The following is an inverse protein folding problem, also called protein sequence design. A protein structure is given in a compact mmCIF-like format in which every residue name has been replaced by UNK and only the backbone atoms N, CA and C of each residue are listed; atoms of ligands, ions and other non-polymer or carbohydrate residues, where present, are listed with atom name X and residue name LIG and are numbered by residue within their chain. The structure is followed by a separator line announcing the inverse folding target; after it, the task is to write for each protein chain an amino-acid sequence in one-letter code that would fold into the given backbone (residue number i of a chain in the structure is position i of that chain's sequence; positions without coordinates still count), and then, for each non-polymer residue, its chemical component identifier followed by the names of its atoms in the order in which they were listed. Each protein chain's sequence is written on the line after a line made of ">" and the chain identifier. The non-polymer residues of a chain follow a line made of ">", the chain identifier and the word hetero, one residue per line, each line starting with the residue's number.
data_IF_844594717892
#
_entry.id   IF_844594717892
#
_cell.length_a   1.000
_cell.length_b   1.000
_cell.length_c   1.000
_cell.angle_alpha   90.00
_cell.angle_beta   90.00
_cell.angle_gamma   90.00
#
_symmetry.space_group_name_H-M   'P 1'
#
loop_
_entity.id
_entity.type
_entity.pdbx_description
1 polymer ?
#
# COMPACT_ATOMS: atom_id res chain seq x y z
N UNK A 1 -15.07 -3.96 19.13
CA UNK A 1 -13.45 -3.85 19.98
C UNK A 1 -12.96 -4.39 19.13
N UNK A 2 -11.18 -4.50 18.80
CA UNK A 2 -10.45 -5.38 18.08
C UNK A 2 -9.53 -5.99 19.37
N UNK A 3 -9.31 -7.38 18.93
CA UNK A 3 -8.39 -8.13 19.59
C UNK A 3 -7.01 -7.47 19.23
N UNK A 4 -6.18 -6.86 20.29
CA UNK A 4 -4.74 -6.69 19.72
C UNK A 4 -3.99 -7.55 20.61
N UNK A 5 -3.90 -9.12 20.79
CA UNK A 5 -3.84 -9.84 21.95
C UNK A 5 -2.26 -9.13 23.41
N UNK A 6 -3.09 -8.16 23.70
CA UNK A 6 -2.10 -7.35 24.54
C UNK A 6 -3.44 -6.24 24.82
N UNK A 7 -2.58 -5.78 26.34
CA UNK A 7 -3.83 -4.50 27.05
C UNK A 7 -3.78 -3.40 26.06
N UNK A 8 -4.92 -2.73 25.93
CA UNK A 8 -4.64 -1.32 25.14
C UNK A 8 -5.79 -0.42 25.72
N UNK A 9 -5.40 0.81 25.88
CA UNK A 9 -6.34 1.67 26.23
C UNK A 9 -6.90 2.04 25.63
N UNK A 10 -8.36 1.69 25.19
CA UNK A 10 -9.03 2.62 24.14
C UNK A 10 -9.06 4.17 24.24
N UNK A 11 -8.93 5.12 23.22
CA UNK A 11 -9.33 6.52 23.62
C UNK A 11 -10.82 6.72 22.76
N UNK A 12 -10.76 6.38 21.68
CA UNK A 12 -11.99 6.54 20.89
C UNK A 12 -11.51 6.00 19.70
N UNK A 13 -12.62 6.05 18.76
CA UNK A 13 -12.65 5.74 17.58
C UNK A 13 -12.78 6.32 16.60
N UNK A 14 -13.06 7.68 16.60
CA UNK A 14 -13.03 9.07 15.36
C UNK A 14 -11.70 9.84 15.70
N UNK A 15 -10.89 11.10 14.42
CA UNK A 15 -10.24 11.51 14.31
C UNK A 15 -10.24 12.52 15.86
N UNK A 16 -11.39 13.06 16.37
CA UNK A 16 -11.79 14.47 17.17
C UNK A 16 -10.77 14.13 18.65
N UNK A 17 -10.69 12.81 18.90
CA UNK A 17 -9.27 12.25 20.31
C UNK A 17 -8.62 12.66 20.01
N UNK A 18 -8.10 13.35 18.63
CA UNK A 18 -6.87 13.89 18.59
C UNK A 18 -6.51 15.38 18.99
N UNK A 19 -7.68 16.24 18.36
CA UNK A 19 -8.01 17.52 19.05
C UNK A 19 -6.82 17.89 20.83
N UNK A 20 -7.27 16.81 21.18
CA UNK A 20 -7.21 16.76 22.84
C UNK A 20 -7.19 15.53 22.63
N UNK A 21 -6.11 15.17 23.47
CA UNK A 21 -5.72 13.47 24.34
C UNK A 21 -6.58 13.66 25.70
N UNK A 22 -7.08 12.32 26.06
CA UNK A 22 -7.28 12.68 27.76
C UNK A 22 -6.09 12.97 28.29
N UNK A 23 -6.17 13.28 29.42
CA UNK A 23 -4.60 13.51 30.50
C UNK A 23 -3.69 12.63 30.33
N UNK A 24 -4.69 11.58 31.12
CA UNK A 24 -3.51 10.52 31.28
C UNK A 24 -2.49 9.87 29.64
N UNK A 25 -3.35 9.61 28.53
CA UNK A 25 -2.39 9.66 27.67
C UNK A 25 -1.32 10.98 27.40
N UNK A 26 -1.61 12.08 27.24
CA UNK A 26 -0.84 12.79 27.18
C UNK A 26 0.53 13.15 28.01
N UNK A 27 0.08 12.93 29.48
CA UNK A 27 1.19 12.65 29.86
C UNK A 27 1.69 11.34 30.10
N UNK A 28 1.32 10.26 29.94
CA UNK A 28 2.04 9.22 29.24
C UNK A 28 2.82 9.31 27.49
N UNK A 29 2.60 10.34 26.93
CA UNK A 29 3.68 10.69 25.60
C UNK A 29 4.57 11.01 26.50
N UNK A 30 4.53 13.13 27.31
CA UNK A 30 5.37 13.66 27.28
C UNK A 30 6.55 12.44 28.66
N UNK A 31 6.09 11.56 29.07
CA UNK A 31 6.98 11.04 30.38
C UNK A 31 8.12 10.18 29.90
N UNK A 32 7.40 9.47 28.47
CA UNK A 32 8.05 8.48 28.16
C UNK A 32 9.71 8.62 27.26
N UNK A 33 10.35 7.84 27.51
CA UNK A 33 11.82 8.31 27.14
C UNK A 33 11.80 8.06 25.79
N UNK A 34 10.87 6.82 25.15
CA UNK A 34 10.94 6.25 23.79
C UNK A 34 9.89 6.65 23.20
N UNK A 35 8.60 7.45 23.05
CA UNK A 35 7.24 7.27 22.94
C UNK A 35 7.42 7.03 21.41
N UNK A 36 6.73 6.71 20.60
CA UNK A 36 5.98 6.41 19.32
C UNK A 36 4.62 6.65 19.00
N UNK A 37 4.68 7.13 17.68
CA UNK A 37 3.12 7.14 17.30
C UNK A 37 3.12 6.67 15.66
N UNK A 38 2.03 5.28 15.91
CA UNK A 38 2.20 4.41 15.11
C UNK A 38 1.22 4.94 14.01
N UNK A 39 0.59 5.40 12.84
CA UNK A 39 -0.51 5.24 12.02
C UNK A 39 -1.03 4.27 11.13
N UNK A 40 -2.15 4.05 11.04
CA UNK A 40 -2.68 2.81 10.04
C UNK A 40 -3.24 3.70 9.24
N UNK A 41 -2.65 3.35 7.20
CA UNK A 41 -3.51 3.58 6.51
C UNK A 41 -4.73 3.98 6.17
N UNK A 42 -5.72 3.50 7.18
CA UNK A 42 -7.00 4.03 7.01
C UNK A 42 -7.47 5.55 7.55
N UNK A 43 -6.29 6.17 8.52
CA UNK A 43 -6.18 7.15 8.94
C UNK A 43 -5.72 8.43 7.60
N UNK A 44 -5.21 7.97 7.08
CA UNK A 44 -4.18 8.13 5.57
C UNK A 44 -5.27 8.12 4.45
N UNK A 45 -6.02 8.03 4.36
CA UNK A 45 -7.05 7.56 3.05
C UNK A 45 -8.05 8.07 3.25
N UNK A 46 -8.62 8.80 4.38
CA UNK A 46 -9.60 9.83 4.52
C UNK A 46 -9.57 10.70 3.97
N UNK A 47 -11.00 11.91 3.56
CA UNK A 47 -10.96 13.47 3.14
C UNK A 47 -10.39 14.36 4.49
N UNK A 48 -10.41 13.91 5.66
CA UNK A 48 -9.63 14.77 6.40
C UNK A 48 -8.20 14.09 7.21
N UNK A 49 -7.82 13.60 6.32
CA UNK A 49 -6.17 12.80 6.34
C UNK A 49 -5.20 13.93 6.72
N UNK A 50 -5.58 15.13 6.06
CA UNK A 50 -4.52 16.44 6.47
C UNK A 50 -4.91 17.11 7.77
N UNK A 51 -6.07 17.42 8.11
CA UNK A 51 -6.28 17.37 9.75
C UNK A 51 -5.82 16.54 10.67
N UNK A 52 -5.72 15.25 10.23
CA UNK A 52 -5.24 13.85 11.31
C UNK A 52 -3.89 13.86 11.40
N UNK A 53 -3.34 14.29 10.34
CA UNK A 53 -1.70 14.77 10.03
C UNK A 53 -1.26 15.76 10.82
N UNK A 54 -2.03 16.70 10.85
CA UNK A 54 -1.45 18.00 11.90
C UNK A 54 -1.31 17.99 13.19
N UNK A 55 -3.21 17.39 13.62
CA UNK A 55 -2.92 16.87 14.79
C UNK A 55 -1.57 16.08 15.15
N UNK A 56 -1.42 14.97 14.74
CA UNK A 56 -0.36 14.02 14.85
C UNK A 56 0.66 14.59 15.12
N UNK A 57 1.39 15.89 14.59
CA UNK A 57 2.22 16.13 14.00
C UNK A 57 2.29 17.41 15.59
N UNK A 58 1.32 17.69 15.92
CA UNK A 58 1.53 18.85 17.36
C UNK A 58 1.03 17.66 18.45
N UNK A 59 0.97 16.58 18.51
CA UNK A 59 1.40 15.74 19.51
C UNK A 59 2.62 14.90 19.94
N UNK A 60 3.07 14.94 18.49
CA UNK A 60 4.45 14.53 18.05
C UNK A 60 5.57 15.48 18.33
N UNK A 61 5.19 17.07 18.44
CA UNK A 61 6.09 17.75 18.65
C UNK A 61 5.73 18.11 20.23
N UNK A 62 5.02 18.14 21.04
CA UNK A 62 4.38 17.96 22.48
C UNK A 62 5.51 16.90 23.20
N UNK A 63 5.19 16.03 22.70
CA UNK A 63 5.90 14.60 23.20
C UNK A 63 7.36 14.70 22.72
N UNK A 64 7.89 15.43 21.94
CA UNK A 64 9.24 15.67 21.33
C UNK A 64 9.65 14.31 20.75
N UNK A 65 8.87 13.63 20.22
CA UNK A 65 8.77 12.94 19.24
C UNK A 65 9.18 13.16 18.07
N UNK A 66 10.77 12.28 17.52
CA UNK A 66 11.78 12.56 16.53
C UNK A 66 11.20 11.64 15.50
N UNK A 67 11.80 11.69 14.08
CA UNK A 67 11.12 11.06 12.81
C UNK A 67 11.48 9.60 12.86
N UNK A 68 12.16 8.87 14.07
CA UNK A 68 12.33 7.85 14.33
C UNK A 68 11.54 7.57 15.14
N UNK A 69 10.16 8.03 15.96
CA UNK A 69 9.70 8.01 16.46
C UNK A 69 8.03 7.87 15.56
N UNK A 70 7.38 8.75 14.74
CA UNK A 70 6.68 8.96 14.29
C UNK A 70 6.49 7.90 13.00
N UNK A 71 5.85 6.93 12.80
CA UNK A 71 5.67 5.82 12.01
C UNK A 71 4.23 6.10 11.43
N UNK A 72 4.47 5.31 9.67
CA UNK A 72 3.11 4.99 9.44
C UNK A 72 3.39 3.79 8.71
N UNK A 73 2.16 2.45 9.26
CA UNK A 73 1.91 1.49 8.89
C UNK A 73 1.27 1.39 7.48
N UNK A 74 2.07 0.80 6.80
CA UNK A 74 1.24 0.34 5.06
C UNK A 74 0.58 -0.53 5.15
N UNK A 75 -0.48 -0.71 4.56
CA UNK A 75 -0.89 -1.99 3.84
C UNK A 75 -0.48 -3.02 2.81
N UNK A 76 0.28 -2.20 1.73
CA UNK A 76 0.51 -3.03 0.41
C UNK A 76 2.07 -2.38 0.15
N UNK A 77 2.63 -4.03 -0.19
CA UNK A 77 4.00 -4.25 -0.30
C UNK A 77 4.68 -3.36 -1.38
N UNK A 78 4.15 -2.59 -2.51
CA UNK A 78 4.17 -1.56 -3.56
C UNK A 78 4.59 0.00 -3.14
N UNK A 79 3.90 0.28 -1.68
CA UNK A 79 3.24 1.36 -1.30
C UNK A 79 4.67 2.38 -0.82
N UNK A 80 5.41 1.64 -0.09
CA UNK A 80 6.82 2.49 0.35
C UNK A 80 7.75 2.82 -1.12
N UNK A 81 7.80 2.01 -2.20
CA UNK A 81 8.46 2.36 -3.09
C UNK A 81 7.94 2.99 -4.45
N UNK A 82 6.52 3.13 -4.66
CA UNK A 82 5.39 3.99 -5.18
C UNK A 82 5.95 4.81 -4.76
N UNK A 83 5.72 5.69 -3.46
CA UNK A 83 6.06 7.07 -2.37
C UNK A 83 7.27 7.41 -2.63
N UNK A 84 8.72 6.51 -2.76
CA UNK A 84 9.58 6.93 -2.95
C UNK A 84 10.33 7.59 -4.12
N UNK A 85 9.33 6.89 -5.14
CA UNK A 85 9.66 7.40 -6.58
C UNK A 85 8.75 8.13 -7.14
N UNK A 86 7.76 8.81 -5.95
CA UNK A 86 6.33 9.87 -6.67
C UNK A 86 5.67 9.89 -7.31
N UNK A 87 5.25 7.88 -7.22
CA UNK A 87 4.37 7.83 -7.86
C UNK A 87 2.72 7.73 -7.18
N UNK A 88 2.29 8.78 -7.54
CA UNK A 88 1.28 9.95 -6.55
C UNK A 88 0.80 10.86 -7.06
N UNK A 89 -0.66 11.12 -6.80
CA UNK A 89 -1.46 12.16 -7.58
C UNK A 89 -1.98 13.12 -6.58
N UNK A 90 -2.18 14.31 -6.81
CA UNK A 90 -2.39 15.13 -5.60
C UNK A 90 -3.55 14.81 -4.96
N UNK A 91 -4.71 15.14 -6.33
CA UNK A 91 -6.31 14.34 -5.72
C UNK A 91 -6.50 12.95 -5.34
N UNK A 92 -5.42 12.33 -5.28
CA UNK A 92 -5.68 11.00 -5.51
C UNK A 92 -6.40 10.24 -6.29
N UNK A 93 -6.41 8.74 -5.88
CA UNK A 93 -7.05 7.91 -7.17
C UNK A 93 -8.66 8.40 -7.85
N UNK A 94 -8.87 9.11 -7.02
CA UNK A 94 -10.29 9.52 -6.82
C UNK A 94 -10.75 10.58 -7.85
N UNK A 95 -9.80 11.49 -8.00
CA UNK A 95 -9.71 12.31 -8.85
C UNK A 95 -9.27 11.61 -10.32
N UNK A 96 -7.92 10.83 -10.45
CA UNK A 96 -7.47 9.64 -11.46
C UNK A 96 -8.67 9.30 -12.59
N UNK A 97 -9.90 8.52 -11.19
CA UNK A 97 -10.87 7.39 -11.65
C UNK A 97 -11.65 8.25 -12.63
N UNK A 98 -12.10 9.73 -11.87
CA UNK A 98 -13.17 10.51 -12.19
C UNK A 98 -12.51 11.31 -13.55
N UNK A 99 -11.72 11.29 -13.68
CA UNK A 99 -11.27 12.75 -14.83
C UNK A 99 -11.50 12.38 -16.51
N UNK A 100 -12.43 11.70 -17.00
CA UNK A 100 -12.91 11.42 -18.15
C UNK A 100 -11.53 10.54 -18.81
N UNK A 101 -11.05 9.68 -18.44
CA UNK A 101 -10.59 8.54 -18.80
C UNK A 101 -10.72 8.39 -20.23
N UNK A 102 -9.73 8.18 -20.88
CA UNK A 102 -10.05 7.52 -22.88
C UNK A 102 -9.62 6.12 -22.35
N UNK A 103 -8.55 5.63 -21.58
CA UNK A 103 -7.69 4.54 -21.68
C UNK A 103 -7.11 4.34 -20.03
N UNK A 104 -7.38 3.46 -19.25
CA UNK A 104 -7.13 2.67 -18.01
C UNK A 104 -5.97 1.78 -17.97
N UNK A 105 -5.03 1.82 -17.59
CA UNK A 105 -4.03 1.26 -16.95
C UNK A 105 -4.15 0.05 -15.86
N UNK A 106 -4.30 -1.06 -15.50
CA UNK A 106 -4.69 -1.06 -14.32
C UNK A 106 -3.21 -2.40 -13.89
N UNK A 107 -2.30 -1.64 -13.39
CA UNK A 107 -1.18 -2.93 -12.74
C UNK A 107 -1.08 -3.86 -11.47
N UNK A 108 -1.94 -4.70 -11.59
CA UNK A 108 -1.67 -5.30 -10.06
C UNK A 108 -3.06 -5.03 -9.53
N UNK A 109 -3.55 -3.98 -9.62
CA UNK A 109 -4.63 -3.60 -8.72
C UNK A 109 -6.50 -3.88 -8.59
N UNK A 110 -6.06 -4.79 -7.90
CA UNK A 110 -7.22 -6.10 -7.96
C UNK A 110 -8.73 -5.18 -6.65
N UNK A 111 -7.93 -4.14 -5.71
CA UNK A 111 -8.35 -3.58 -4.25
C UNK A 111 -9.21 -2.47 -4.36
N UNK A 112 -9.31 -2.04 -5.46
CA UNK A 112 -9.56 -0.61 -6.64
C UNK A 112 -10.61 -0.85 -7.46
N UNK A 113 -12.38 -0.20 -7.23
CA UNK A 113 -13.19 -0.04 -8.27
C UNK A 113 -12.54 0.39 -9.55
N UNK A 114 -12.65 -0.30 -10.89
CA UNK A 114 -11.76 0.47 -12.02
C UNK A 114 -12.83 0.16 -12.94
N UNK A 115 -14.20 -0.25 -12.65
CA UNK A 115 -14.99 -0.20 -13.87
C UNK A 115 -16.09 1.05 -13.86
N UNK A 116 -14.85 1.81 -15.13
CA UNK A 116 -15.48 3.46 -15.11
C UNK A 116 -16.20 3.21 -16.65
N UNK A 117 -16.86 2.34 -16.98
CA UNK A 117 -17.66 2.20 -17.94
C UNK A 117 -17.47 2.97 -19.61
N UNK A 118 -17.02 2.57 -20.27
CA UNK A 118 -16.69 3.12 -21.53
C UNK A 118 -15.14 3.65 -21.94
N UNK A 119 -14.35 3.16 -20.68
CA UNK A 119 -12.95 3.73 -20.92
C UNK A 119 -12.40 2.23 -21.01
N UNK A 120 -10.91 2.33 -22.57
CA UNK A 120 -10.40 0.85 -22.84
C UNK A 120 -9.62 0.48 -21.71
N UNK A 121 -9.84 -0.46 -20.97
CA UNK A 121 -9.22 -0.62 -19.58
C UNK A 121 -8.25 -1.91 -19.84
N UNK A 122 -6.72 -1.68 -20.10
CA UNK A 122 -5.75 -2.98 -20.23
C UNK A 122 -5.39 -3.35 -18.72
N UNK A 123 -5.53 -4.66 -18.23
CA UNK A 123 -5.36 -5.21 -17.10
C UNK A 123 -3.98 -5.28 -16.94
N UNK A 124 -2.65 -5.78 -16.49
CA UNK A 124 -1.73 -6.15 -16.80
C UNK A 124 -1.32 -6.46 -14.91
N UNK A 125 -1.20 -8.31 -14.85
CA UNK A 125 -1.52 -8.73 -13.76
C UNK A 125 -1.41 -10.26 -13.74
N UNK A 126 -1.07 -11.51 -12.55
CA UNK A 126 -1.06 -12.29 -12.62
C UNK A 126 -2.09 -13.45 -12.19
N UNK A 127 -3.11 -12.76 -11.15
CA UNK A 127 -4.00 -13.53 -11.31
C UNK A 127 -5.44 -12.65 -12.06
N UNK A 128 -6.52 -13.24 -12.32
CA UNK A 128 -8.01 -12.87 -12.86
C UNK A 128 -8.43 -12.48 -11.27
N UNK A 129 -8.62 -11.45 -10.97
CA UNK A 129 -9.33 -11.04 -10.01
C UNK A 129 -10.11 -9.43 -10.50
N UNK A 130 -10.82 -9.02 -9.57
CA UNK A 130 -11.32 -7.58 -9.94
C UNK A 130 -10.88 -6.75 -10.60
N UNK A 131 -9.36 -6.63 -10.59
CA UNK A 131 -9.23 -5.27 -11.79
C UNK A 131 -8.95 -6.12 -13.13
N UNK A 132 -9.05 -7.10 -13.44
CA UNK A 132 -9.14 -8.27 -14.47
C UNK A 132 -10.59 -8.00 -15.08
N UNK A 133 -11.36 -8.44 -14.62
CA UNK A 133 -12.42 -8.14 -14.88
C UNK A 133 -13.28 -7.25 -15.70
N UNK A 134 -13.67 -7.30 -16.41
CA UNK A 134 -14.09 -5.99 -17.88
C UNK A 134 -13.18 -5.62 -18.31
N UNK A 135 -11.95 -6.30 -18.59
CA UNK A 135 -10.57 -5.43 -18.92
C UNK A 135 -11.08 -5.66 -20.63
N UNK A 136 -10.43 -4.71 -21.85
CA UNK A 136 -10.76 -5.11 -23.07
C UNK A 136 -9.35 -5.92 -23.07
N UNK A 137 -8.41 -5.48 -22.72
CA UNK A 137 -6.66 -5.86 -22.96
C UNK A 137 -6.52 -6.49 -21.52
N UNK A 138 -6.15 -7.99 -21.14
CA UNK A 138 -5.04 -8.66 -20.68
C UNK A 138 -3.83 -8.66 -20.75
N UNK A 139 -2.64 -7.93 -20.26
CA UNK A 139 -1.29 -8.30 -20.80
C UNK A 139 -0.86 -9.08 -19.15
N UNK A 140 -0.61 -10.83 -19.26
CA UNK A 140 -0.14 -11.39 -18.25
C UNK A 140 1.16 -11.34 -17.48
N UNK A 141 1.31 -10.95 -16.32
CA UNK A 141 2.69 -10.42 -15.62
C UNK A 141 2.95 -11.44 -14.95
N UNK A 142 4.71 -11.33 -14.63
CA UNK A 142 4.90 -12.48 -13.90
C UNK A 142 4.38 -11.94 -12.29
N UNK A 143 4.30 -13.26 -11.03
CA UNK A 143 4.23 -13.52 -10.21
C UNK A 143 5.24 -12.41 -9.23
N UNK A 144 5.24 -12.46 -7.63
CA UNK A 144 6.32 -12.32 -7.20
C UNK A 144 7.61 -13.43 -7.23
N UNK A 145 7.28 -14.82 -6.74
CA UNK A 145 8.08 -15.48 -6.89
C UNK A 145 8.76 -15.75 -8.65
N UNK A 146 7.97 -15.12 -9.00
CA UNK A 146 8.52 -15.52 -10.46
C UNK A 146 9.37 -14.48 -11.66
N UNK A 147 9.68 -13.37 -10.97
CA UNK A 147 10.59 -12.23 -11.46
C UNK A 147 11.38 -11.99 -10.10
N UNK A 148 12.69 -10.97 -10.43
CA UNK A 148 13.41 -10.18 -9.91
C UNK A 148 12.66 -9.10 -9.61
N UNK A 149 13.09 -8.54 -8.58
CA UNK A 149 12.19 -7.82 -7.69
C UNK A 149 12.85 -6.43 -7.19
N UNK A 150 12.45 -5.41 -6.46
CA UNK A 150 12.83 -4.31 -5.72
C UNK A 150 11.73 -4.31 -4.67
N UNK A 151 11.83 -4.17 -3.66
CA UNK A 151 10.74 -4.13 -2.76
C UNK A 151 11.69 -3.22 -1.74
N UNK A 152 10.30 -2.52 -0.92
CA UNK A 152 10.76 -1.42 0.02
C UNK A 152 9.76 -1.34 0.80
N UNK A 153 10.15 -2.15 2.07
CA UNK A 153 9.22 -1.88 3.14
C UNK A 153 8.58 -0.93 4.20
N UNK A 154 8.07 -0.92 5.04
CA UNK A 154 7.71 -0.23 5.79
C UNK A 154 8.33 0.58 7.16
N UNK A 155 9.10 0.29 7.13
CA UNK A 155 10.78 1.06 8.13
C UNK A 155 11.70 1.46 6.23
N UNK A 156 11.44 2.00 5.50
CA UNK A 156 12.30 2.25 4.41
C UNK A 156 13.34 1.14 3.64
N UNK A 157 13.61 -0.29 4.47
CA UNK A 157 14.43 -1.05 4.35
C UNK A 157 14.04 -1.31 2.42
N UNK A 158 15.52 -1.35 2.12
CA UNK A 158 15.56 -1.94 0.04
C UNK A 158 15.77 -3.28 0.51
N UNK A 159 14.93 -4.04 -0.32
CA UNK A 159 15.25 -5.59 -0.49
C UNK A 159 14.93 -6.28 -1.36
N UNK A 160 16.02 -6.84 -2.21
CA UNK A 160 15.99 -7.94 -3.38
C UNK A 160 14.85 -9.18 -3.17
N UNK A 161 14.28 -9.54 -4.64
CA UNK A 161 13.86 -10.78 -4.35
C UNK A 161 13.98 -11.55 -5.19
N UNK A 162 14.56 -12.33 -5.96
CA UNK A 162 15.25 -13.41 -6.70
C UNK A 162 13.98 -14.37 -7.44
N UNK A 163 13.49 -14.37 -8.84
CA UNK A 163 13.34 -15.56 -9.20
C UNK A 163 13.77 -17.11 -8.82
N UNK A 164 12.14 -17.15 -8.29
CA UNK A 164 12.32 -18.84 -7.65
C UNK A 164 11.56 -19.91 -9.11
N UNK A 165 10.83 -19.13 -9.58
CA UNK A 165 10.32 -20.33 -10.79
C UNK A 165 9.83 -19.21 -12.18
N UNK A 166 10.04 -20.00 -12.76
CA UNK A 166 9.25 -19.26 -14.24
C UNK A 166 7.92 -19.31 -13.97
N UNK A 167 7.84 -17.55 -15.14
CA UNK A 167 6.29 -17.73 -14.84
C UNK A 167 5.28 -18.13 -15.98
N UNK A 168 4.23 -18.91 -15.76
CA UNK A 168 3.36 -19.83 -16.98
C UNK A 168 2.88 -19.61 -18.08
N UNK A 169 3.06 -20.45 -18.61
CA UNK A 169 2.79 -19.85 -20.64
C UNK A 169 3.33 -18.88 -20.88
N UNK A 170 3.14 -17.54 -21.72
CA UNK A 170 3.52 -16.88 -22.21
C UNK A 170 3.56 -15.67 -21.29
N UNK A 171 3.25 -15.65 -19.83
CA UNK A 171 3.45 -14.40 -18.71
C UNK A 171 5.18 -14.01 -19.00
N UNK A 172 5.36 -12.50 -18.66
CA UNK A 172 6.27 -12.14 -19.07
C UNK A 172 6.98 -10.97 -17.33
N UNK A 173 7.85 -10.69 -17.36
CA UNK A 173 7.67 -9.65 -16.24
C UNK A 173 7.26 -8.29 -16.94
N UNK A 174 6.84 -7.50 -15.53
CA UNK A 174 6.18 -6.20 -15.41
C UNK A 174 6.55 -5.58 -16.43
N UNK A 175 8.22 -4.35 -16.02
CA UNK A 175 8.84 -4.08 -16.68
C UNK A 175 9.48 -4.49 -18.16
N UNK A 176 9.70 -5.65 -18.49
CA UNK A 176 9.16 -6.15 -19.73
C UNK A 176 8.60 -5.57 -20.47
N UNK A 177 6.69 -6.20 -20.13
CA UNK A 177 5.60 -5.74 -21.16
C UNK A 177 5.62 -4.20 -21.22
N UNK A 178 5.66 -3.31 -20.11
CA UNK A 178 5.87 -1.89 -19.96
C UNK A 178 7.15 -1.27 -20.81
N UNK A 179 7.78 -2.08 -21.20
CA UNK A 179 9.07 -1.74 -22.11
C UNK A 179 8.85 -1.86 -23.41
N UNK A 180 7.81 -3.23 -23.95
CA UNK A 180 7.80 -3.44 -24.69
C UNK A 180 6.78 -2.84 -25.65
N UNK A 181 5.89 -2.26 -25.03
CA UNK A 181 4.74 -1.28 -25.14
C UNK A 181 4.96 -0.05 -25.27
N UNK A 182 6.06 0.57 -24.41
CA UNK A 182 6.50 1.98 -25.02
C UNK A 182 7.13 1.73 -26.45
N UNK A 183 7.85 0.67 -27.00
CA UNK A 183 8.42 0.86 -28.72
C UNK A 183 6.92 0.27 -28.86
N UNK A 184 6.43 -0.38 -28.91
CA UNK A 184 4.85 0.07 -30.08
C UNK A 184 4.20 1.35 -29.93
N UNK A 185 3.82 1.99 -28.78
CA UNK A 185 3.32 3.28 -28.71
C UNK A 185 4.51 4.20 -29.28
N UNK A 186 5.64 3.99 -29.71
CA UNK A 186 6.74 4.61 -30.63
C UNK A 186 7.05 5.84 -29.24
N UNK A 187 7.28 5.99 -27.66
CA UNK A 187 7.73 6.24 -26.57
C UNK A 187 8.77 5.30 -25.94
N UNK A 188 9.88 4.69 -26.82
CA UNK A 188 10.63 3.49 -26.26
C UNK A 188 11.17 4.40 -25.63
N UNK A 189 11.23 3.42 -24.09
CA UNK A 189 12.03 3.98 -22.64
C UNK A 189 13.62 3.11 -23.16
N UNK A 190 14.76 4.22 -22.51
CA UNK A 190 15.95 3.98 -22.83
C UNK A 190 16.50 2.72 -22.14
N UNK A 191 16.46 1.38 -21.49
CA UNK A 191 16.41 0.31 -21.14
C UNK A 191 16.02 -1.15 -21.98
N UNK A 192 16.91 -1.83 -21.91
CA UNK A 192 16.82 -3.23 -22.71
C UNK A 192 16.64 -4.53 -21.26
N UNK A 193 17.50 -3.99 -20.45
CA UNK A 193 17.60 -5.19 -19.50
C UNK A 193 16.96 -4.77 -17.94
N UNK A 194 16.92 -5.65 -17.02
CA UNK A 194 16.05 -5.60 -15.78
C UNK A 194 17.77 -4.93 -15.25
N UNK A 195 19.00 -4.98 -15.31
CA UNK A 195 20.22 -4.24 -15.32
C UNK A 195 20.53 -3.17 -15.74
N UNK A 196 19.65 -2.70 -16.29
CA UNK A 196 19.69 -1.34 -17.31
C UNK A 196 18.62 -0.55 -16.29
N UNK A 197 17.73 -1.19 -16.31
CA UNK A 197 16.30 -0.55 -15.20
C UNK A 197 17.01 -0.31 -13.76
N UNK A 198 17.50 -1.09 -13.21
CA UNK A 198 17.57 -1.05 -12.07
C UNK A 198 19.14 0.17 -12.16
N UNK A 199 19.84 0.05 -13.10
CA UNK A 199 21.08 1.11 -12.92
C UNK A 199 20.37 2.75 -13.07
N UNK A 200 18.99 2.58 -13.77
CA UNK A 200 18.24 4.33 -14.13
C UNK A 200 17.54 4.40 -12.37
N UNK A 201 17.07 3.07 -11.63
CA UNK A 201 16.93 3.61 -10.60
C UNK A 201 17.48 3.83 -9.89
N UNK A 202 18.59 3.26 -9.53
CA UNK A 202 19.44 4.23 -8.69
C UNK A 202 20.05 5.22 -9.17
N UNK A 203 20.02 5.46 -10.59
CA UNK A 203 20.48 6.97 -10.57
C UNK A 203 19.87 8.17 -10.66
N UNK A 204 18.35 7.91 -10.51
CA UNK A 204 17.16 9.10 -10.24
C UNK A 204 17.14 8.52 -8.44
N UNK A 205 17.09 7.60 -8.62
CA UNK A 205 16.67 7.22 -6.50
C UNK A 205 17.61 6.50 -6.19
N UNK A 206 18.85 7.07 -5.66
CA UNK A 206 20.10 7.19 -4.84
C UNK A 206 19.85 5.47 -3.62
N UNK A 207 18.88 6.30 -2.99
CA UNK A 207 18.69 5.35 -1.74
C UNK A 207 18.30 4.22 -1.68
N UNK A 208 17.66 4.06 -3.84
CA UNK A 208 17.50 2.27 -3.92
C UNK A 208 17.99 1.58 -4.59
N UNK A 209 19.72 2.24 -4.29
CA UNK A 209 20.60 1.32 -4.99
C UNK A 209 20.87 -0.20 -4.46
N UNK A 210 21.00 0.24 -2.97
CA UNK A 210 21.99 -1.03 -1.91
C UNK A 210 20.60 -1.21 -1.62
N UNK A 211 20.42 -2.68 -0.81
CA UNK A 211 19.77 -3.65 0.08
C UNK A 211 19.81 -2.85 1.40
N UNK A 212 19.02 -2.09 2.29
CA UNK A 212 19.34 -1.79 3.54
C UNK A 212 18.15 -0.59 3.93
N UNK A 213 18.15 -0.34 4.99
CA UNK A 213 17.70 0.78 5.58
C UNK A 213 18.54 1.74 4.72
N UNK A 214 17.67 2.86 4.26
CA UNK A 214 18.51 4.56 4.28
C UNK A 214 18.12 5.22 5.42
N UNK A 215 19.09 5.81 6.47
CA UNK A 215 18.85 6.71 7.50
C UNK A 215 18.03 7.46 7.23
N UNK A 216 16.77 7.72 8.01
CA UNK A 216 15.53 8.42 7.86
C UNK A 216 16.05 10.10 8.45
N UNK A 217 15.88 10.85 7.25
CA UNK A 217 16.70 12.23 7.25
C UNK A 217 15.37 13.38 6.51
N UNK A 218 15.33 13.96 7.63
CA UNK A 218 14.71 15.52 7.10
C UNK A 218 13.48 15.87 8.34
N UNK A 219 12.73 16.84 8.50
CA UNK A 219 11.42 17.28 9.06
C UNK A 219 10.13 16.48 8.79
N UNK A 220 9.62 16.62 8.77
CA UNK A 220 8.36 15.92 8.61
C UNK A 220 7.65 16.99 8.87
N UNK A 221 7.02 16.81 7.41
CA UNK A 221 5.84 18.14 7.46
C UNK A 221 4.73 17.45 7.26
N UNK A 222 3.78 18.02 8.56
CA UNK A 222 2.48 17.82 9.05
C UNK A 222 1.41 17.89 8.56
N UNK A 223 1.47 19.42 7.59
CA UNK A 223 0.47 19.89 6.86
C UNK A 223 0.01 20.74 7.42
N UNK A 224 -1.39 21.42 7.07
CA UNK A 224 -1.32 22.76 7.25
C UNK A 224 -3.23 22.45 8.20
N UNK A 225 -3.28 21.40 8.60
CA UNK A 225 -4.41 20.82 9.14
C UNK A 225 -6.19 21.30 8.75
N UNK A 226 -6.86 20.95 9.69
CA UNK A 226 -8.50 21.07 8.76
C UNK A 226 -9.67 20.83 9.99
N UNK A 227 -10.75 20.59 9.42
CA UNK A 227 -11.38 19.54 10.13
C UNK A 227 -11.32 17.99 9.98
N UNK A 228 -11.66 17.61 11.27
CA UNK A 228 -11.91 16.40 11.21
C UNK A 228 -13.74 16.41 10.95
N UNK A 229 -13.47 15.18 10.34
CA UNK A 229 -14.93 14.04 10.27
C UNK A 229 -15.26 13.39 10.96
N UNK A 230 -16.85 13.25 11.57
CA UNK A 230 -16.86 12.65 12.94
C UNK A 230 -17.58 11.38 12.16
N UNK A 231 -17.25 10.63 11.34
CA UNK A 231 -17.31 9.20 10.77
C UNK A 231 -15.72 8.47 11.94
N UNK A 232 -16.28 7.42 12.69
CA UNK A 232 -14.74 6.38 13.28
C UNK A 232 -13.79 6.32 11.67
N UNK A 233 -12.52 6.08 12.65
CA UNK A 233 -11.16 5.66 11.57
C UNK A 233 -11.99 4.25 11.45
N UNK A 234 -12.09 3.69 10.12
CA UNK A 234 -12.04 2.68 9.47
C UNK A 234 -10.80 1.39 9.33
N UNK A 235 -10.95 0.26 9.17
CA UNK A 235 -10.00 -0.77 8.69
C UNK A 235 -9.57 -0.30 7.61
N UNK A 236 -8.25 -0.55 7.34
CA UNK A 236 -7.83 -1.30 5.90
C UNK A 236 -8.14 -2.34 5.24
N UNK A 237 -7.91 -3.84 6.14
CA UNK A 237 -8.02 -4.86 6.04
C UNK A 237 -9.35 -4.92 6.40
N UNK A 238 -10.12 -5.89 5.69
CA UNK A 238 -11.48 -6.02 6.49
C UNK A 238 -11.46 -7.54 6.69
N UNK A 239 -10.73 -8.34 6.06
CA UNK A 239 -10.39 -10.11 5.67
C UNK A 239 -9.07 -10.04 6.08
N UNK A 240 -7.93 -10.84 6.84
CA UNK A 240 -6.83 -10.75 7.19
C UNK A 240 -6.53 -12.23 5.72
N UNK A 241 -6.82 -12.58 5.88
CA UNK A 241 -6.75 -14.09 4.97
C UNK A 241 -6.72 -13.97 3.26
N UNK A 242 -7.91 -12.99 3.06
CA UNK A 242 -8.25 -12.48 1.69
C UNK A 242 -7.55 -11.00 1.54
N UNK A 243 -6.43 -11.03 1.89
CA UNK A 243 -5.89 -9.21 1.34
C UNK A 243 -5.21 -8.61 0.01
N UNK A 244 -5.13 -9.64 -0.76
CA UNK A 244 -4.07 -9.45 -2.13
C UNK A 244 -5.23 -10.50 -3.07
N UNK A 245 -5.13 -10.69 -4.48
CA UNK A 245 -5.32 -11.17 -5.47
C UNK A 245 -4.72 -12.63 -5.45
N UNK A 246 -3.51 -12.98 -4.90
CA UNK A 246 -2.90 -13.93 -4.39
C UNK A 246 -3.45 -14.96 -3.16
N UNK A 247 -3.95 -14.26 -1.97
CA UNK A 247 -4.63 -14.64 -1.11
C UNK A 247 -5.68 -14.69 -1.52
N UNK A 248 -6.65 -14.04 -2.40
CA UNK A 248 -7.90 -14.81 -2.72
C UNK A 248 -8.10 -15.54 -3.37
N UNK A 249 -7.45 -15.96 -4.80
CA UNK A 249 -6.89 -17.30 -5.51
C UNK A 249 -6.97 -18.80 -4.75
N UNK A 250 -6.30 -18.27 -3.27
CA UNK A 250 -5.63 -19.30 -2.65
C UNK A 250 -6.85 -20.33 -2.20
N UNK A 251 -7.23 -21.28 -2.53
CA UNK A 251 -8.01 -22.34 -1.62
C UNK A 251 -7.88 -22.56 -0.32
N UNK A 252 -6.32 -22.39 0.53
CA UNK A 252 -6.21 -22.22 1.49
C UNK A 252 -6.84 -21.38 2.50
N UNK A 253 -6.09 -20.21 1.77
CA UNK A 253 -6.55 -18.85 2.50
C UNK A 253 -7.94 -18.12 2.16
N UNK A 254 -8.91 -19.26 1.20
CA UNK A 254 -10.33 -19.20 1.69
C UNK A 254 -11.03 -20.39 3.09
N UNK A 255 -10.02 -21.05 2.91
CA UNK A 255 -10.57 -22.17 4.10
C UNK A 255 -10.38 -21.48 5.04
N UNK A 256 -9.37 -20.28 5.17
CA UNK A 256 -8.91 -20.17 6.63
C UNK A 256 -9.11 -18.74 6.96
N UNK A 257 -10.34 -18.23 5.93
CA UNK A 257 -11.36 -17.20 6.19
C UNK A 257 -12.29 -17.36 6.72
N UNK A 258 -12.95 -18.62 6.07
CA UNK A 258 -14.71 -19.30 6.09
C UNK A 258 -14.32 -19.82 7.56
N UNK A 259 -13.34 -20.47 8.00
CA UNK A 259 -13.33 -20.98 9.48
C UNK A 259 -12.93 -19.82 10.38
N UNK A 260 -11.75 -19.28 10.43
CA UNK A 260 -11.21 -18.44 10.91
C UNK A 260 -11.67 -16.45 11.35
N UNK A 261 -11.92 -16.23 10.13
CA UNK A 261 -12.67 -15.06 10.12
C UNK A 261 -14.12 -15.12 10.30
N UNK A 262 -15.06 -16.00 9.38
CA UNK A 262 -16.34 -15.75 9.69
C UNK A 262 -16.87 -17.55 10.19
N UNK A 263 -16.29 -17.70 11.17
CA UNK A 263 -16.55 -18.59 12.11
C UNK A 263 -17.71 -19.95 11.23
N UNK A 264 -17.37 -20.43 10.18
CA UNK A 264 -18.05 -21.50 9.28
C UNK A 264 -17.81 -23.02 9.70
N UNK A 265 -18.46 -23.87 9.62
CA UNK A 265 -17.71 -25.23 10.39
C UNK A 265 -17.34 -26.03 9.40
N UNK A 266 -16.53 -26.66 9.58
CA UNK A 266 -15.38 -27.28 9.04
C UNK A 266 -17.07 -28.41 8.32
N UNK A 267 -17.04 -28.03 7.30
CA UNK A 267 -17.48 -29.76 6.46
C UNK A 267 -16.74 -30.98 6.22
N UNK A 268 -17.04 -31.78 7.41
CA UNK A 268 -15.75 -32.84 6.98
C UNK A 268 -16.54 -33.61 5.67
N UNK A 269 -16.02 -33.76 4.64
CA UNK A 269 -16.26 -34.32 3.81
C UNK A 269 -16.96 -35.94 4.37
N UNK A 270 -18.03 -36.60 4.66
CA UNK A 270 -18.07 -37.74 4.25
C UNK A 270 -17.52 -38.78 3.71
N UNK A 271 -16.22 -39.59 4.29
CA UNK A 271 -15.90 -40.52 2.78
C UNK A 271 -16.94 -41.82 3.09
#
# INVERSE_FOLDING_TARGET
>A
EIDLTYKVTQLGDGASVLAKLPKAAADALKSATKPAIVVGGAALTRGDAPAILAALGKIAKAAKIGAEGFNVLHGAASRVGGLDIGFTHAGGIGEVLGGGLKALFVHGADDIDTDLGGVFKVYIGHHGDRGAHGADVILPSASFAEKDGTYVNMEGRVQRSYRAVFAPGDAREDWAILRALSDVLGSKLPYDSFAALRARIAAEWPHLAEEGIAPASGEIDFGAGGDFDAAPIGRVTRDFYLTNAVARASTVMQECSALLHHGEPVLEAAE
#
